data_IF_828311424305
#
_entry.id   IF_828311424305
#
_cell.length_a   1.000
_cell.length_b   1.000
_cell.length_c   1.000
_cell.angle_alpha   90.00
_cell.angle_beta   90.00
_cell.angle_gamma   90.00
#
_symmetry.space_group_name_H-M   'P 1'
#
loop_
_entity.id
_entity.type
_entity.pdbx_description
1 polymer ?
#
# COMPACT_ATOMS: atom_id res chain seq x y z
N UNK A 1 -46.72 -5.19 19.61
CA UNK A 1 -45.14 -4.80 20.17
C UNK A 1 -44.45 -5.03 19.00
N UNK A 2 -44.98 -5.58 17.51
CA UNK A 2 -44.31 -5.62 16.49
C UNK A 2 -44.10 -4.32 15.82
N UNK A 3 -44.92 -4.08 15.41
CA UNK A 3 -44.87 -2.75 15.03
C UNK A 3 -44.02 -1.55 15.13
N UNK A 4 -43.66 -1.60 16.61
CA UNK A 4 -42.22 -0.55 16.88
C UNK A 4 -40.85 -1.00 16.85
N UNK A 5 -40.57 -2.06 16.18
CA UNK A 5 -39.71 -3.04 16.33
C UNK A 5 -38.71 -2.51 14.88
N UNK A 6 -39.88 -2.83 14.12
CA UNK A 6 -39.80 -2.65 12.39
C UNK A 6 -39.81 -1.04 11.69
N UNK A 7 -39.62 -0.25 12.64
CA UNK A 7 -39.74 1.19 12.23
C UNK A 7 -38.39 1.68 12.92
N UNK A 8 -38.04 0.56 14.19
CA UNK A 8 -36.68 1.33 14.67
C UNK A 8 -35.14 0.44 13.87
N UNK A 9 -35.69 -0.49 13.32
CA UNK A 9 -34.69 -1.41 12.39
C UNK A 9 -34.37 -0.57 10.89
N UNK A 10 -35.93 0.28 10.48
CA UNK A 10 -35.61 0.98 9.28
C UNK A 10 -34.91 2.27 9.85
N UNK A 11 -34.86 3.17 10.74
CA UNK A 11 -33.79 4.28 11.18
C UNK A 11 -32.54 3.29 11.27
N UNK A 12 -32.28 2.35 11.74
CA UNK A 12 -30.56 2.20 11.85
C UNK A 12 -30.10 1.72 10.49
N UNK A 13 -31.01 1.09 9.77
CA UNK A 13 -30.79 0.79 8.80
C UNK A 13 -30.22 2.28 7.32
N UNK A 14 -31.15 3.34 7.67
CA UNK A 14 -31.11 4.25 6.92
C UNK A 14 -30.03 5.27 7.89
N UNK A 15 -29.40 5.30 9.07
CA UNK A 15 -28.60 5.93 9.91
C UNK A 15 -27.09 5.41 9.35
N UNK A 16 -27.09 3.69 9.24
CA UNK A 16 -25.90 3.21 8.60
C UNK A 16 -25.72 3.62 7.13
N UNK A 17 -26.88 3.28 6.03
CA UNK A 17 -27.18 4.18 4.76
C UNK A 17 -26.34 5.21 4.93
N UNK A 18 -26.45 6.51 5.89
CA UNK A 18 -26.39 8.01 5.51
C UNK A 18 -24.77 7.84 5.89
N UNK A 19 -24.37 6.96 6.97
CA UNK A 19 -22.88 6.97 7.36
C UNK A 19 -22.02 6.35 6.04
N UNK A 20 -22.46 5.53 5.55
CA UNK A 20 -21.49 4.51 4.61
C UNK A 20 -21.46 6.04 3.26
N UNK A 21 -22.64 6.71 2.92
CA UNK A 21 -23.00 7.64 1.67
C UNK A 21 -21.79 8.80 1.77
N UNK A 22 -21.88 9.67 3.29
CA UNK A 22 -20.65 10.05 4.03
C UNK A 22 -19.21 9.72 3.51
N UNK A 23 -19.27 8.29 4.24
CA UNK A 23 -17.53 7.79 3.69
C UNK A 23 -17.33 7.86 2.43
N UNK A 24 -18.43 7.50 1.15
CA UNK A 24 -18.31 6.98 0.31
C UNK A 24 -17.46 8.59 -0.70
N UNK A 25 -18.20 9.87 -0.08
CA UNK A 25 -18.02 11.23 -0.82
C UNK A 25 -17.06 11.60 -0.17
N UNK A 26 -16.19 11.36 1.10
CA UNK A 26 -14.99 11.21 1.25
C UNK A 26 -14.02 10.62 1.05
N UNK A 27 -14.43 9.32 0.83
CA UNK A 27 -13.20 8.76 0.05
C UNK A 27 -13.09 9.12 -1.42
N UNK A 28 -14.05 9.78 -2.30
CA UNK A 28 -14.72 9.88 -3.51
C UNK A 28 -13.35 11.41 -3.56
N UNK A 29 -13.47 12.21 -2.64
CA UNK A 29 -12.75 13.52 -2.66
C UNK A 29 -11.05 13.50 -2.64
N UNK A 30 -10.66 12.41 -1.70
CA UNK A 30 -9.42 11.52 -1.57
C UNK A 30 -9.00 11.31 -2.99
N UNK A 31 -9.79 10.50 -3.47
CA UNK A 31 -9.65 9.41 -4.72
C UNK A 31 -8.72 10.43 -5.82
N UNK A 32 -9.80 11.74 -5.58
CA UNK A 32 -9.90 12.65 -6.58
C UNK A 32 -8.73 13.61 -6.62
N UNK A 33 -8.47 14.20 -5.19
CA UNK A 33 -7.22 14.37 -4.96
C UNK A 33 -5.58 13.69 -5.08
N UNK A 34 -5.75 12.05 -5.19
CA UNK A 34 -5.02 11.29 -5.16
C UNK A 34 -4.26 11.53 -6.88
N UNK A 35 -2.91 11.47 -7.08
CA UNK A 35 -2.34 11.69 -8.11
C UNK A 35 -1.54 10.27 -8.50
N UNK A 36 -2.09 9.32 -9.21
CA UNK A 36 -1.72 8.23 -9.46
C UNK A 36 -0.79 8.09 -10.83
N UNK A 37 0.34 7.89 -10.23
CA UNK A 37 1.68 7.68 -10.89
C UNK A 37 1.81 6.10 -11.65
N UNK A 38 2.23 6.27 -12.90
CA UNK A 38 2.60 4.75 -13.42
C UNK A 38 4.00 4.81 -13.74
N UNK A 39 4.61 4.02 -13.06
CA UNK A 39 6.48 3.24 -13.69
C UNK A 39 6.17 2.48 -14.89
N UNK A 40 6.89 2.81 -16.13
CA UNK A 40 7.03 1.98 -17.02
C UNK A 40 8.80 1.77 -17.58
N UNK A 41 9.23 0.60 -17.61
CA UNK A 41 10.22 0.09 -18.46
C UNK A 41 10.54 -1.11 -17.96
N UNK A 42 11.82 -1.52 -18.73
CA UNK A 42 12.40 -2.83 -18.94
C UNK A 42 12.55 -3.85 -17.63
N UNK A 43 13.01 -5.20 -17.83
CA UNK A 43 12.97 -5.76 -16.01
C UNK A 43 14.48 -5.00 -15.58
N UNK A 44 14.75 -4.57 -14.07
CA UNK A 44 15.71 -4.26 -13.33
C UNK A 44 16.42 -3.12 -13.77
N UNK A 45 15.48 -2.35 -14.04
CA UNK A 45 15.10 -1.11 -15.13
C UNK A 45 15.09 0.03 -13.62
N UNK A 46 15.26 -0.49 -12.75
CA UNK A 46 15.03 0.18 -11.60
C UNK A 46 13.77 1.02 -10.92
N UNK A 47 12.71 0.82 -11.32
CA UNK A 47 11.47 1.33 -11.29
C UNK A 47 10.98 0.67 -9.21
N UNK A 48 11.67 -0.06 -9.12
CA UNK A 48 11.23 -0.69 -7.53
C UNK A 48 12.42 0.40 -6.78
N UNK A 49 13.63 1.09 -6.86
CA UNK A 49 14.37 1.84 -6.79
C UNK A 49 13.85 3.40 -6.49
N UNK A 50 13.07 3.95 -7.53
CA UNK A 50 12.58 4.91 -7.81
C UNK A 50 11.34 5.03 -6.78
N UNK A 51 10.31 4.19 -6.65
CA UNK A 51 9.22 3.80 -5.53
C UNK A 51 10.27 3.56 -4.03
N UNK A 52 11.19 3.10 -3.75
CA UNK A 52 12.20 3.11 -2.07
C UNK A 52 12.19 4.78 -2.06
N UNK A 53 12.79 5.26 -3.09
CA UNK A 53 13.21 6.61 -2.93
C UNK A 53 11.89 7.51 -1.99
N UNK A 54 10.98 7.84 -3.29
CA UNK A 54 9.38 7.94 -2.91
C UNK A 54 9.20 8.15 -1.16
N UNK A 55 9.46 6.74 -0.71
CA UNK A 55 9.25 6.09 0.32
C UNK A 55 10.16 6.94 1.31
N UNK A 56 11.33 7.22 0.73
CA UNK A 56 12.70 7.54 2.19
C UNK A 56 11.79 9.22 2.03
N UNK A 57 11.68 9.87 1.00
CA UNK A 57 11.36 11.32 1.20
C UNK A 57 10.21 11.80 1.29
N UNK A 58 9.08 11.08 1.24
CA UNK A 58 7.79 11.60 1.59
C UNK A 58 7.06 10.50 2.92
N UNK A 59 7.28 9.85 2.98
CA UNK A 59 6.54 8.44 4.22
C UNK A 59 7.44 7.68 4.84
N UNK A 60 7.91 8.71 6.11
CA UNK A 60 8.91 8.34 7.32
C UNK A 60 9.87 7.44 6.86
N UNK A 61 10.14 6.91 5.48
CA UNK A 61 11.42 5.61 5.38
C UNK A 61 11.31 4.64 5.72
N UNK A 62 12.24 3.69 6.36
CA UNK A 62 12.00 2.14 6.68
C UNK A 62 12.68 2.24 8.13
N UNK A 63 11.12 0.98 8.90
CA UNK A 63 11.33 0.88 10.01
C UNK A 63 12.43 0.14 10.24
N UNK A 64 12.94 -0.37 11.48
CA UNK A 64 14.23 -0.91 12.15
C UNK A 64 13.74 -2.53 11.87
N UNK A 65 12.77 -2.75 11.99
CA UNK A 65 12.41 -4.12 11.38
C UNK A 65 12.21 -4.41 10.51
N UNK A 66 11.38 -3.70 8.93
CA UNK A 66 12.03 -4.06 8.04
C UNK A 66 13.60 -4.06 7.62
N UNK A 67 14.70 -2.74 8.28
CA UNK A 67 15.72 -2.80 8.23
C UNK A 67 16.33 -4.16 7.97
N UNK A 68 15.87 -4.76 9.43
CA UNK A 68 16.40 -6.02 9.53
C UNK A 68 15.92 -7.25 8.99
N UNK A 69 14.96 -7.06 8.39
CA UNK A 69 14.32 -8.06 7.37
C UNK A 69 15.21 -7.84 5.77
N UNK A 70 15.45 -6.57 5.60
CA UNK A 70 16.36 -6.30 4.57
C UNK A 70 17.98 -6.65 4.49
N UNK A 71 18.24 -7.48 5.71
CA UNK A 71 19.81 -7.54 5.79
C UNK A 71 19.81 -8.81 5.44
N UNK A 72 19.35 -9.97 5.49
CA UNK A 72 19.14 -11.16 4.66
C UNK A 72 19.18 -10.92 3.37
N UNK A 73 18.06 -10.18 2.71
CA UNK A 73 17.83 -9.83 1.44
C UNK A 73 19.25 -9.54 0.82
N UNK A 74 19.97 -8.41 1.08
CA UNK A 74 21.18 -7.98 1.13
C UNK A 74 22.77 -9.30 1.49
N UNK A 75 22.99 -10.31 2.16
CA UNK A 75 22.91 -11.13 2.63
C UNK A 75 23.38 -12.13 1.08
N UNK A 76 21.68 -12.62 0.95
CA UNK A 76 21.78 -13.59 -0.40
C UNK A 76 21.89 -13.10 -1.85
N UNK A 77 21.66 -11.46 -1.52
CA UNK A 77 22.18 -11.02 -2.90
C UNK A 77 23.50 -11.02 -3.31
N UNK A 78 24.57 -10.92 -2.00
CA UNK A 78 25.72 -11.09 -2.42
C UNK A 78 26.30 -12.31 -2.42
N UNK A 79 25.78 -13.72 -1.60
CA UNK A 79 26.21 -14.56 -1.99
C UNK A 79 25.90 -15.17 -3.98
N UNK A 80 24.58 -14.58 -3.96
CA UNK A 80 24.13 -15.20 -5.33
C UNK A 80 25.11 -14.31 -6.75
N UNK A 81 25.33 -12.70 -6.09
CA UNK A 81 26.81 -12.10 -6.94
C UNK A 81 27.79 -12.93 -7.15
N UNK A 82 28.10 -13.32 -5.65
CA UNK A 82 29.75 -14.18 -5.90
C UNK A 82 29.59 -15.35 -6.65
N UNK A 83 28.86 -16.42 -6.30
CA UNK A 83 28.02 -17.80 -6.92
C UNK A 83 28.09 -17.61 -8.66
N UNK A 84 27.37 -16.56 -9.12
CA UNK A 84 27.30 -16.24 -10.72
C UNK A 84 28.64 -15.55 -11.07
N UNK A 85 29.12 -15.07 -10.38
CA UNK A 85 30.83 -14.60 -11.08
C UNK A 85 31.61 -15.19 -11.24
N UNK A 86 31.59 -16.45 -10.12
CA UNK A 86 32.94 -17.46 -10.07
C UNK A 86 31.91 -18.78 -11.11
N UNK A 87 30.82 -19.11 -11.94
CA UNK A 87 30.41 -20.10 -12.28
C UNK A 87 30.73 -19.30 -13.96
N UNK A 88 30.83 -18.10 -13.97
CA UNK A 88 30.88 -17.60 -15.58
C UNK A 88 32.24 -17.26 -16.01
N UNK A 89 33.16 -17.37 -14.45
CA UNK A 89 34.58 -17.62 -14.99
C UNK A 89 35.01 -18.86 -15.29
#
# INVERSE_FOLDING_TARGET
SSKSVEGEDDKIRREANKRIEKQLQKDKQTYRATHRLLLLGAGESGKSTVVKQMRILHVNGFSAEERKQKADDIRRNLKDAILVSMMVM
#
